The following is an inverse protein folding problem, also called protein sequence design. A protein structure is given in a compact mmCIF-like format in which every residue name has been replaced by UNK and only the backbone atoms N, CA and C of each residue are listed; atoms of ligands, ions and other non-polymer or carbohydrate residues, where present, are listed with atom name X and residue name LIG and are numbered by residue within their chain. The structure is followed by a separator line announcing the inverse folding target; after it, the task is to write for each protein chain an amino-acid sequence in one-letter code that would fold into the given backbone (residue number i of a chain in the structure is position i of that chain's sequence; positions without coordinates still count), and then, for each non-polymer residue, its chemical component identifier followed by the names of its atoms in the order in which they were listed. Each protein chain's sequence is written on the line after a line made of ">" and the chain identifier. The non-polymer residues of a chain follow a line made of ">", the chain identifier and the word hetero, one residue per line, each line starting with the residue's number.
data_IF_639517118007
#
_entry.id   IF_639517118007
#
_cell.length_a   1.000
_cell.length_b   1.000
_cell.length_c   1.000
_cell.angle_alpha   90.00
_cell.angle_beta   90.00
_cell.angle_gamma   90.00
#
_symmetry.space_group_name_H-M   'P 1'
#
loop_
_entity.id
_entity.type
_entity.pdbx_description
1 polymer ?
#
# COMPACT_ATOMS: atom_id res chain seq x y z
N UNK A 1 0.00 11.01 7.79
CA UNK A 1 -1.12 9.96 7.42
C UNK A 1 -0.77 9.07 6.65
N UNK A 2 -1.31 7.69 6.72
CA UNK A 2 -1.21 6.61 5.29
C UNK A 2 -2.38 5.71 5.10
N UNK A 3 -2.13 5.73 3.86
CA UNK A 3 -3.28 5.19 3.28
C UNK A 3 -3.18 4.47 1.96
N UNK A 4 -3.95 3.50 1.62
CA UNK A 4 -4.43 2.73 0.57
C UNK A 4 -4.90 3.50 -0.82
N UNK A 5 -4.56 3.53 -2.17
CA UNK A 5 -5.75 4.21 -3.31
C UNK A 5 -5.54 3.49 -4.33
N UNK A 6 -6.57 4.22 -4.95
CA UNK A 6 -6.72 3.07 -6.23
C UNK A 6 -6.20 4.64 -7.18
N UNK A 7 -5.30 3.84 -8.21
CA UNK A 7 -5.19 4.75 -9.41
C UNK A 7 -5.95 4.99 -10.41
N UNK A 8 -5.44 6.37 -10.63
CA UNK A 8 -6.48 6.68 -12.02
C UNK A 8 -5.71 6.39 -13.19
N UNK A 9 -4.48 5.70 -13.04
CA UNK A 9 -3.50 6.32 -13.92
C UNK A 9 -2.59 7.15 -14.28
N UNK A 10 -2.49 7.79 -13.53
CA UNK A 10 -1.34 9.04 -13.16
C UNK A 10 -1.04 9.16 -12.38
N UNK A 11 -0.35 8.08 -11.47
CA UNK A 11 0.04 8.04 -10.45
C UNK A 11 1.23 7.26 -10.77
N UNK A 12 2.69 7.77 -10.49
CA UNK A 12 3.59 7.34 -10.07
C UNK A 12 4.61 6.57 -9.12
N UNK A 13 4.97 5.68 -8.72
CA UNK A 13 5.93 4.87 -7.58
C UNK A 13 7.11 5.96 -7.38
N UNK A 14 7.17 6.22 -6.38
CA UNK A 14 8.54 7.09 -5.73
C UNK A 14 9.54 6.27 -5.71
N UNK A 15 9.46 5.22 -5.26
CA UNK A 15 10.59 4.53 -5.51
C UNK A 15 11.43 3.64 -6.29
N UNK A 16 10.43 3.09 -7.26
CA UNK A 16 11.08 2.08 -8.40
C UNK A 16 10.34 3.13 -9.37
N UNK A 17 9.96 4.10 -9.30
CA UNK A 17 9.76 5.09 -10.52
C UNK A 17 8.52 4.49 -11.64
N UNK A 18 8.06 3.32 -11.19
CA UNK A 18 7.34 2.89 -12.47
C UNK A 18 5.80 3.28 -12.40
N UNK A 19 5.14 3.43 -13.28
CA UNK A 19 4.24 4.33 -13.44
C UNK A 19 2.69 3.59 -12.95
N UNK A 20 1.92 3.83 -12.02
CA UNK A 20 0.72 2.52 -11.58
C UNK A 20 -0.32 2.85 -12.48
N UNK A 21 -0.89 1.70 -12.95
CA UNK A 21 -1.99 1.76 -14.11
C UNK A 21 -3.23 2.05 -13.27
N UNK A 22 -4.03 2.61 -14.21
CA UNK A 22 -5.39 2.89 -13.60
C UNK A 22 -6.04 1.56 -12.96
N UNK A 23 -6.61 1.82 -12.44
CA UNK A 23 -7.69 0.83 -11.34
C UNK A 23 -6.71 -0.23 -10.37
N UNK A 24 -5.12 0.09 -10.38
CA UNK A 24 -3.91 -0.61 -9.21
C UNK A 24 -3.99 0.00 -8.03
N UNK A 25 -3.94 -0.47 -7.31
CA UNK A 25 -3.79 -0.04 -5.58
C UNK A 25 -2.39 0.80 -5.60
N UNK A 26 -2.20 1.55 -4.54
CA UNK A 26 -0.86 2.30 -4.45
C UNK A 26 -1.27 2.79 -3.22
N UNK A 27 0.03 2.68 -2.33
CA UNK A 27 -0.12 3.68 -1.60
C UNK A 27 0.16 4.49 -0.81
N UNK A 28 -0.09 5.56 -0.07
CA UNK A 28 0.11 6.81 0.18
C UNK A 28 0.56 7.11 1.41
N UNK A 29 2.01 7.48 1.50
CA UNK A 29 2.73 8.15 2.64
C UNK A 29 2.46 9.49 2.79
N UNK A 30 2.11 10.13 3.94
CA UNK A 30 2.10 11.29 4.23
C UNK A 30 2.50 11.93 5.03
N UNK A 31 3.83 12.18 5.16
CA UNK A 31 4.49 12.65 6.42
C UNK A 31 4.13 14.11 6.69
N UNK A 32 5.44 14.80 7.37
CA UNK A 32 5.15 16.46 7.62
C UNK A 32 5.09 17.44 6.43
N UNK A 33 6.03 16.87 5.94
CA UNK A 33 6.49 17.63 4.74
C UNK A 33 6.19 17.43 3.13
N UNK A 34 6.01 15.96 2.97
CA UNK A 34 5.72 15.27 1.74
C UNK A 34 5.30 14.40 1.91
N UNK A 35 4.46 14.13 0.61
CA UNK A 35 3.79 12.92 0.63
C UNK A 35 4.69 12.38 -0.60
N UNK A 36 4.58 11.15 -0.66
CA UNK A 36 4.94 9.53 -0.76
C UNK A 36 3.92 8.48 -1.97
N UNK A 37 4.31 8.39 -3.11
CA UNK A 37 3.26 7.38 -3.68
C UNK A 37 4.12 5.84 -4.35
N UNK A 38 3.57 4.90 -3.15
CA UNK A 38 4.43 3.84 -3.37
C UNK A 38 3.54 2.50 -4.53
N UNK A 39 3.98 1.32 -5.09
CA UNK A 39 3.16 0.23 -5.68
C UNK A 39 3.53 -0.33 -4.73
N UNK A 40 2.25 -1.42 -4.84
CA UNK A 40 2.07 -2.53 -4.06
C UNK A 40 3.54 -3.33 -3.79
N UNK A 41 4.45 -3.62 -5.13
CA UNK A 41 5.50 -4.38 -4.58
C UNK A 41 6.51 -3.50 -3.89
N UNK A 42 6.51 -1.72 -3.82
CA UNK A 42 7.22 -1.50 -3.33
C UNK A 42 6.47 -1.52 -1.44
N UNK A 43 5.34 -1.35 -1.44
CA UNK A 43 4.97 -1.41 -0.29
C UNK A 43 5.13 -2.98 0.95
N UNK A 44 5.33 -4.09 -0.17
CA UNK A 44 5.31 -5.10 0.30
C UNK A 44 7.14 -5.35 0.93
N UNK A 45 8.01 -4.79 0.07
CA UNK A 45 9.51 -4.58 0.42
C UNK A 45 9.55 -3.88 1.61
N UNK A 46 8.91 -2.70 1.42
CA UNK A 46 8.94 -1.88 3.00
C UNK A 46 8.16 -2.32 4.50
N UNK A 47 7.78 -3.23 4.19
CA UNK A 47 6.46 -3.68 5.19
C UNK A 47 5.48 -2.98 5.38
N UNK A 48 4.83 -2.33 4.17
CA UNK A 48 3.82 -1.01 4.55
C UNK A 48 2.33 -1.76 4.20
N UNK A 49 2.71 -2.86 3.22
CA UNK A 49 1.73 -3.92 2.87
C UNK A 49 1.86 -5.48 3.29
N UNK A 50 0.80 -6.33 2.99
CA UNK A 50 1.53 -7.54 3.48
C UNK A 50 0.09 -8.62 2.98
N UNK A 51 0.45 -10.03 2.95
CA UNK A 51 -0.47 -10.72 2.22
C UNK A 51 -1.12 -11.74 3.91
N UNK A 52 -2.25 -11.59 3.28
CA UNK A 52 -2.59 -12.44 4.95
C UNK A 52 -3.89 -13.62 4.19
N UNK A 53 -3.40 -14.71 4.72
CA UNK A 53 -4.35 -15.78 4.09
C UNK A 53 -5.63 -15.85 5.07
N UNK A 54 -6.69 -16.49 4.57
CA UNK A 54 -8.07 -15.96 4.77
C UNK A 54 -8.66 -17.11 4.21
N UNK A 55 -9.46 -18.56 5.10
CA UNK A 55 -9.92 -19.35 4.44
C UNK A 55 -9.54 -19.85 3.08
N UNK A 56 -7.80 -19.64 2.67
CA UNK A 56 -7.77 -20.73 1.35
C UNK A 56 -7.42 -19.02 1.07
N UNK A 57 -7.89 -17.70 1.16
CA UNK A 57 -7.26 -17.07 0.12
C UNK A 57 -6.64 -16.18 0.35
N UNK A 58 -6.10 -14.92 -0.75
CA UNK A 58 -4.89 -14.60 -0.27
C UNK A 58 -5.46 -12.68 0.19
N UNK A 59 -5.50 -12.34 0.71
CA UNK A 59 -6.24 -10.68 0.89
C UNK A 59 -4.70 -10.06 1.14
N UNK A 60 -4.53 -8.67 0.45
CA UNK A 60 -3.66 -7.87 0.34
C UNK A 60 -4.14 -7.22 1.62
N UNK A 61 -3.39 -6.98 2.73
CA UNK A 61 -3.64 -6.17 3.90
C UNK A 61 -2.93 -4.47 3.57
N UNK A 62 -3.19 -3.56 3.63
CA UNK A 62 -2.38 -1.69 3.95
C UNK A 62 -2.29 -1.67 4.70
N UNK A 63 -1.21 -1.47 5.49
CA UNK A 63 -0.50 -1.15 6.64
C UNK A 63 -1.26 -1.61 7.77
N UNK A 64 -1.26 -2.65 8.02
CA UNK A 64 -1.91 -3.60 8.93
C UNK A 64 -1.33 -3.37 10.62
N UNK A 65 -0.01 -2.83 10.09
CA UNK A 65 0.27 -2.22 12.04
C UNK A 65 -0.53 -1.38 12.45
N UNK A 66 -0.40 -0.37 11.73
CA UNK A 66 -1.15 1.49 12.13
C UNK A 66 -2.63 1.00 12.34
N UNK A 67 -3.51 0.21 11.51
CA UNK A 67 -4.94 0.15 11.52
C UNK A 67 -5.05 -0.98 12.75
N UNK A 68 -3.96 -1.63 13.48
CA UNK A 68 -4.12 -2.50 14.34
C UNK A 68 -5.15 -3.80 13.67
N UNK A 69 -5.13 -3.91 12.66
CA UNK A 69 -5.69 -5.38 12.42
C UNK A 69 -5.31 -6.50 12.93
N UNK A 70 -3.96 -7.25 13.40
CA UNK A 70 -3.72 -7.85 13.60
C UNK A 70 -3.72 -8.16 15.04
N UNK A 71 -4.20 -6.93 15.82
CA UNK A 71 -4.51 -7.45 16.72
C UNK A 71 -5.58 -7.85 17.55
N UNK A 72 -6.48 -8.25 16.64
CA UNK A 72 -7.73 -8.97 16.73
C UNK A 72 -7.63 -9.92 17.30
N UNK A 73 -7.56 -10.91 17.90
CA UNK A 73 -7.38 -11.65 17.87
C UNK A 73 -7.57 -12.04 19.29
#
# INVERSE_FOLDING_TARGET
>A
MHRGCMSLGNVRCDECHRVIPQAERYLVIEEKDATSHLCVDCGLKKGYARYKEDKGERILTFFPEEYGLEREL
#
